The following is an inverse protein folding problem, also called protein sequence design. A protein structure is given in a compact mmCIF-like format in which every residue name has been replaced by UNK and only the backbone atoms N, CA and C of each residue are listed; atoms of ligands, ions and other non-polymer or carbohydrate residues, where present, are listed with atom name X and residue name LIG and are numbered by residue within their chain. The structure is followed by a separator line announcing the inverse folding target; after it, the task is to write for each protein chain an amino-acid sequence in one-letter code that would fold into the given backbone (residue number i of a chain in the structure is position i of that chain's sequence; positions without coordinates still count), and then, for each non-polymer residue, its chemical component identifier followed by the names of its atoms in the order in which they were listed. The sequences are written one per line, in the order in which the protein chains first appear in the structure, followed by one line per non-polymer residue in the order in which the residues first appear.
data_IF_817958168620
#
_entry.id   IF_817958168620
#
_cell.length_a   1.000
_cell.length_b   1.000
_cell.length_c   1.000
_cell.angle_alpha   90.00
_cell.angle_beta   90.00
_cell.angle_gamma   90.00
#
_symmetry.space_group_name_H-M   'P 1'
#
loop_
_entity.id
_entity.type
_entity.pdbx_description
1 polymer ?
#
# COMPACT_ATOMS: atom_id res chain seq x y z
N UNK A 1 -14.50 -7.13 1.25
CA UNK A 1 -13.56 -7.72 0.36
C UNK A 1 -12.56 -8.57 1.14
N UNK A 2 -12.09 -9.65 0.66
CA UNK A 2 -10.87 -10.38 1.18
C UNK A 2 -9.93 -10.01 0.31
N UNK A 3 -8.77 -10.63 0.49
CA UNK A 3 -7.32 -10.89 0.01
C UNK A 3 -7.84 -11.75 -1.30
N UNK A 4 -8.24 -11.94 -1.82
CA UNK A 4 -8.50 -12.99 -3.33
C UNK A 4 -8.86 -12.11 -4.21
N UNK A 5 -9.93 -11.40 -3.33
CA UNK A 5 -10.68 -10.51 -4.50
C UNK A 5 -9.58 -9.38 -5.52
N UNK A 6 -8.41 -8.83 -4.15
CA UNK A 6 -7.76 -8.16 -4.74
C UNK A 6 -6.33 -9.03 -5.58
N UNK A 7 -6.36 -10.26 -5.64
CA UNK A 7 -5.41 -10.88 -6.52
C UNK A 7 -6.05 -11.03 -7.47
N UNK A 8 -6.92 -11.05 -7.70
CA UNK A 8 -7.42 -10.93 -9.30
C UNK A 8 -7.38 -9.65 -9.96
N UNK A 9 -7.49 -8.86 -9.40
CA UNK A 9 -7.11 -7.47 -10.27
C UNK A 9 -5.14 -7.61 -10.96
N UNK A 10 -6.14 -7.47 -12.78
CA UNK A 10 -5.12 -7.40 -13.46
C UNK A 10 -3.97 -6.46 -13.24
N UNK A 11 -4.17 -6.04 -12.68
CA UNK A 11 -3.46 -3.68 -12.73
C UNK A 11 -2.44 -4.50 -11.58
N UNK A 12 -2.95 -4.87 -10.59
CA UNK A 12 -2.44 -5.01 -9.28
C UNK A 12 -1.26 -6.69 -9.11
N UNK A 13 -2.04 -7.61 -9.88
CA UNK A 13 -1.14 -8.62 -10.25
C UNK A 13 0.28 -8.68 -11.33
N UNK A 14 0.19 -7.82 -12.05
CA UNK A 14 1.14 -7.39 -13.04
C UNK A 14 2.30 -6.10 -12.26
N UNK A 15 1.86 -5.16 -10.68
CA UNK A 15 2.47 -3.96 -10.68
C UNK A 15 3.56 -5.35 -9.84
N UNK A 16 4.97 -4.70 -10.08
CA UNK A 16 6.01 -5.34 -8.49
C UNK A 16 5.26 -4.98 -7.54
N UNK A 17 4.50 -3.97 -7.10
CA UNK A 17 4.63 -4.12 -5.41
C UNK A 17 3.03 -4.04 -5.36
N UNK A 18 2.52 -4.83 -6.57
CA UNK A 18 1.33 -5.71 -6.19
C UNK A 18 1.14 -6.27 -5.11
N UNK A 19 1.66 -7.42 -4.54
CA UNK A 19 1.51 -7.51 -2.97
C UNK A 19 1.59 -6.77 -1.88
N UNK A 20 2.40 -5.90 -2.10
CA UNK A 20 2.63 -4.51 -0.62
C UNK A 20 1.42 -4.10 -1.25
N UNK A 21 0.80 -3.64 -1.82
CA UNK A 21 -0.48 -2.53 -1.79
C UNK A 21 -1.78 -3.47 -1.57
N UNK A 22 -1.63 -4.50 -1.33
CA UNK A 22 -3.23 -5.76 -1.10
C UNK A 22 -2.46 -5.32 0.51
N UNK A 23 -1.36 -5.98 0.84
CA UNK A 23 -0.81 -6.03 2.60
C UNK A 23 -1.25 -4.71 3.06
N UNK A 24 -0.70 -3.42 2.70
CA UNK A 24 -1.64 -2.30 2.89
C UNK A 24 -2.70 -1.88 3.03
N UNK A 25 -3.78 -2.91 2.15
CA UNK A 25 -5.11 -2.53 2.49
C UNK A 25 -5.93 -3.18 3.77
N UNK A 26 -5.31 -4.71 4.33
CA UNK A 26 -4.82 -5.27 5.46
C UNK A 26 -4.31 -4.83 6.51
N UNK A 27 -3.24 -4.08 6.56
CA UNK A 27 -2.40 -3.35 7.76
C UNK A 27 -2.95 -3.16 9.04
N UNK A 28 -4.38 -2.17 8.80
CA UNK A 28 -4.98 -1.70 9.87
C UNK A 28 -6.70 -2.40 10.23
N UNK A 29 -6.94 -3.54 9.83
CA UNK A 29 -7.76 -4.52 9.57
C UNK A 29 -8.05 -4.66 11.55
N UNK A 30 -8.83 -4.71 12.43
CA UNK A 30 -9.20 -5.20 13.16
C UNK A 30 -9.99 -6.91 13.33
N UNK A 31 -10.45 -7.41 11.99
CA UNK A 31 -10.95 -8.32 11.50
C UNK A 31 -10.03 -9.17 11.05
N UNK A 32 -10.45 -10.13 12.38
CA UNK A 32 -9.85 -11.63 12.38
C UNK A 32 -9.96 -12.75 11.44
N UNK A 33 -11.22 -11.87 10.05
CA UNK A 33 -11.78 -12.69 9.02
C UNK A 33 -10.20 -12.49 8.14
N UNK A 34 -9.64 -10.91 8.15
CA UNK A 34 -8.54 -10.82 7.35
C UNK A 34 -9.89 -10.07 5.93
N UNK A 35 -10.97 -9.34 6.19
CA UNK A 35 -11.76 -8.94 5.78
C UNK A 35 -12.26 -7.49 5.77
N UNK A 36 -12.04 -6.52 4.49
CA UNK A 36 -12.22 -5.12 4.61
C UNK A 36 -13.61 -4.87 3.94
N UNK A 37 -13.86 -3.74 4.80
CA UNK A 37 -15.32 -2.85 4.30
C UNK A 37 -14.95 -1.80 2.93
N UNK A 38 -16.13 -1.21 2.75
CA UNK A 38 -15.56 -0.28 1.47
C UNK A 38 -15.35 0.98 2.30
N UNK A 39 -15.60 1.46 3.30
CA UNK A 39 -14.77 2.52 4.28
C UNK A 39 -13.17 2.56 4.45
N UNK A 40 -12.29 1.22 4.57
CA UNK A 40 -11.04 1.18 4.77
C UNK A 40 -10.49 0.83 3.38
N UNK A 41 -11.38 0.49 2.65
CA UNK A 41 -11.28 0.16 1.04
C UNK A 41 -10.49 1.70 0.58
N UNK A 42 -11.81 2.44 0.90
CA UNK A 42 -11.54 4.12 -0.02
C UNK A 42 -10.36 4.98 0.83
N UNK A 43 -10.06 4.90 2.27
CA UNK A 43 -8.78 5.05 2.97
C UNK A 43 -7.63 5.15 2.49
N UNK A 44 -7.32 3.91 1.88
CA UNK A 44 -6.30 2.92 1.60
C UNK A 44 -5.99 3.82 0.07
N UNK A 45 -7.09 3.99 -0.82
CA UNK A 45 -7.09 5.14 -2.02
C UNK A 45 -6.90 6.05 -2.34
N UNK A 46 -7.59 6.91 -0.86
CA UNK A 46 -6.82 7.88 -0.58
C UNK A 46 -5.60 8.63 -0.83
N UNK A 47 -4.37 7.84 -0.15
CA UNK A 47 -3.32 7.91 -0.65
C UNK A 47 -2.84 7.93 -2.03
N UNK A 48 -2.98 7.02 -2.93
CA UNK A 48 -3.13 6.96 -4.10
C UNK A 48 -3.48 8.35 -5.18
N UNK A 49 -4.42 9.15 -4.49
CA UNK A 49 -5.04 10.43 -5.61
C UNK A 49 -4.27 11.12 -6.05
N UNK A 50 -4.21 11.96 -6.54
CA UNK A 50 -3.18 13.11 -7.14
C UNK A 50 -3.48 14.09 -6.20
N UNK A 51 -2.30 14.94 -5.49
CA UNK A 51 -2.43 16.21 -4.68
C UNK A 51 -3.29 17.14 -5.05
N UNK A 52 -4.25 17.64 -4.81
CA UNK A 52 -5.03 18.89 -5.20
C UNK A 52 -4.93 19.77 -4.06
N UNK A 53 -4.30 21.16 -4.29
CA UNK A 53 -4.51 22.46 -3.06
C UNK A 53 -5.99 22.62 -3.02
N UNK A 54 -6.88 22.80 -3.93
CA UNK A 54 -8.11 22.84 -3.83
C UNK A 54 -8.63 21.60 -2.59
N UNK A 55 -8.76 20.59 -2.92
CA UNK A 55 -9.67 19.34 -2.44
C UNK A 55 -8.14 19.00 -1.34
N UNK A 56 -8.15 19.67 0.02
CA UNK A 56 -7.37 19.13 1.14
C UNK A 56 -8.04 18.16 1.27
N UNK A 57 -7.30 16.95 1.66
CA UNK A 57 -7.81 15.39 2.20
C UNK A 57 -6.46 15.12 3.17
N UNK A 58 -6.64 14.75 4.23
CA UNK A 58 -5.76 14.41 5.36
C UNK A 58 -4.81 13.33 5.22
N UNK A 59 -5.08 12.19 4.49
CA UNK A 59 -4.76 10.82 3.62
C UNK A 59 -4.19 11.27 2.11
N UNK A 60 -4.66 12.15 1.91
CA UNK A 60 -3.54 12.80 0.59
C UNK A 60 -2.64 13.81 0.62
N UNK A 61 -2.40 14.25 2.06
CA UNK A 61 -1.10 14.98 1.79
C UNK A 61 0.10 14.84 1.34
N UNK A 62 1.20 15.28 1.28
CA UNK A 62 2.26 14.73 0.72
C UNK A 62 2.99 13.94 2.00
N UNK A 63 2.86 13.98 3.27
CA UNK A 63 3.55 13.50 4.76
C UNK A 63 2.73 12.28 5.08
N UNK A 64 1.66 12.30 4.60
CA UNK A 64 0.38 10.87 4.80
C UNK A 64 0.86 9.92 3.65
N UNK A 65 0.94 10.39 2.19
CA UNK A 65 1.78 9.72 1.35
C UNK A 65 2.83 8.87 1.86
N UNK A 66 3.75 9.53 1.95
CA UNK A 66 5.28 9.18 2.33
C UNK A 66 5.23 8.14 3.63
N UNK A 67 4.43 8.48 4.68
CA UNK A 67 4.36 7.34 5.53
C UNK A 67 3.84 6.17 4.68
N UNK A 68 2.49 6.34 4.20
CA UNK A 68 2.23 5.22 3.28
C UNK A 68 3.36 4.30 2.80
N UNK A 69 3.98 5.40 1.99
CA UNK A 69 5.11 4.65 1.31
C UNK A 69 6.04 3.95 1.79
N UNK A 70 6.54 4.47 2.92
CA UNK A 70 7.76 4.28 3.67
C UNK A 70 6.74 2.61 4.28
N UNK A 71 5.59 2.29 4.94
CA UNK A 71 5.61 1.41 4.87
C UNK A 71 4.77 0.10 3.79
N UNK A 72 5.08 0.68 2.79
CA UNK A 72 5.81 -0.98 1.45
C UNK A 72 6.59 -0.88 1.52
N UNK A 73 7.97 0.21 1.38
CA UNK A 73 9.37 -0.38 1.34
C UNK A 73 9.65 -1.41 2.56
N UNK A 74 9.40 -0.60 4.22
CA UNK A 74 9.69 -1.44 5.64
C UNK A 74 9.04 -2.72 5.76
N UNK A 75 9.83 -3.48 5.17
CA UNK A 75 9.35 -5.10 4.88
C UNK A 75 9.27 -5.75 6.84
N UNK A 76 10.05 -5.80 7.51
CA UNK A 76 9.58 -5.78 8.82
C UNK A 76 8.56 -5.40 9.36
N UNK A 77 8.61 -4.20 9.42
CA UNK A 77 7.69 -3.28 9.96
C UNK A 77 8.71 -2.63 11.54
N UNK A 78 10.04 -2.29 11.42
CA UNK A 78 10.94 -1.98 12.44
C UNK A 78 11.12 -0.41 12.36
N UNK A 79 10.59 0.11 11.57
CA UNK A 79 10.69 1.67 11.38
C UNK A 79 11.78 2.16 10.71
N UNK A 80 12.21 1.29 9.99
CA UNK A 80 13.71 1.42 8.82
C UNK A 80 13.81 0.19 7.84
N UNK A 81 13.99 1.24 6.71
CA UNK A 81 14.10 0.45 5.50
C UNK A 81 15.94 -0.08 5.43
N UNK A 82 15.78 -0.77 5.56
CA UNK A 82 17.43 -1.70 5.39
C UNK A 82 17.76 -1.64 4.12
N UNK A 83 19.27 -1.62 3.84
CA UNK A 83 19.80 -1.91 2.62
C UNK A 83 19.26 -3.15 1.91
N UNK A 84 19.19 -3.70 2.66
CA UNK A 84 18.64 -5.52 1.87
C UNK A 84 17.06 -5.26 1.60
N UNK A 85 16.49 -4.96 2.41
CA UNK A 85 15.13 -4.26 1.45
C UNK A 85 14.94 -3.30 0.49
N UNK A 86 15.44 -2.57 0.73
CA UNK A 86 16.02 -1.45 -0.49
C UNK A 86 16.21 -2.53 -1.78
N UNK A 87 17.25 -3.12 -1.44
CA UNK A 87 17.46 -3.95 -2.94
C UNK A 87 16.73 -4.85 -3.21
N UNK A 88 15.65 -5.56 -2.55
CA UNK A 88 14.82 -6.89 -2.87
C UNK A 88 13.61 -5.51 -3.81
N UNK A 89 13.90 -4.31 -3.30
CA UNK A 89 12.13 -3.63 -3.85
C UNK A 89 13.05 -3.45 -5.10
N UNK A 90 14.22 -2.66 -5.27
CA UNK A 90 14.65 -2.59 -6.49
C UNK A 90 14.48 -3.98 -7.41
N UNK A 91 14.86 -5.06 -7.16
CA UNK A 91 14.88 -5.91 -8.07
C UNK A 91 13.61 -6.44 -8.80
N UNK A 92 12.21 -6.17 -7.79
CA UNK A 92 11.31 -6.69 -8.12
C UNK A 92 11.01 -5.75 -9.45
N UNK A 93 10.89 -4.36 -9.06
CA UNK A 93 10.84 -3.01 -9.93
C UNK A 93 11.61 -3.30 -11.44
N UNK A 94 12.58 -3.88 -11.37
CA UNK A 94 13.75 -3.65 -12.90
C UNK A 94 13.31 -5.23 -13.74
N UNK A 95 12.45 -6.62 -13.02
CA UNK A 95 12.23 -7.82 -13.60
C UNK A 95 13.23 -8.15 -13.50
N UNK A 96 13.44 -9.58 -13.13
CA UNK A 96 14.96 -10.16 -13.64
C UNK A 96 15.06 -10.72 -15.11
#
# INVERSE_FOLDING_TARGET
MDRDDFLRIPELAINPLGDRIVDAFFTETEDLGQKINFREFIRVLAHFRPISKEKRNILNSREEKLKFAFSMYDLNKNGFITRDEFKVILNMMVGA
#
